data_IF_095506049727
#
_entry.id   IF_095506049727
#
_cell.length_a   1.000
_cell.length_b   1.000
_cell.length_c   1.000
_cell.angle_alpha   90.00
_cell.angle_beta   90.00
_cell.angle_gamma   90.00
#
_symmetry.space_group_name_H-M   'P 1'
#
loop_
_entity.id
_entity.type
_entity.pdbx_description
1 polymer ?
#
# COMPACT_ATOMS: atom_id res chain seq x y z
N UNK A 1 12.57 -0.60 -9.08
CA UNK A 1 13.68 -0.01 -8.43
C UNK A 1 14.15 -1.10 -7.84
N UNK A 2 15.55 -0.87 -6.69
CA UNK A 2 15.94 -1.43 -6.19
C UNK A 2 16.56 -0.35 -4.87
N UNK A 3 16.86 -1.12 -3.73
CA UNK A 3 17.79 -0.24 -2.43
C UNK A 3 18.68 -1.46 -2.28
N UNK A 4 19.44 -0.58 -1.54
CA UNK A 4 20.91 -1.08 -1.00
C UNK A 4 20.63 -2.35 0.00
N UNK A 5 21.42 -3.35 -0.15
CA UNK A 5 20.81 -4.23 0.98
C UNK A 5 21.54 -4.16 2.24
N UNK A 6 22.96 -3.88 2.29
CA UNK A 6 23.42 -2.70 3.87
C UNK A 6 23.17 -2.20 4.46
N UNK A 7 22.16 -0.95 3.31
CA UNK A 7 21.35 0.67 4.31
C UNK A 7 20.10 0.55 4.47
N UNK A 8 19.55 -0.31 3.78
CA UNK A 8 17.65 -0.76 3.35
C UNK A 8 17.60 -1.03 5.33
N UNK A 9 16.26 0.17 5.45
CA UNK A 9 15.25 -0.19 6.70
C UNK A 9 14.21 -1.19 6.41
N UNK A 10 14.01 -1.38 7.60
CA UNK A 10 13.20 -2.63 7.59
C UNK A 10 11.53 -1.60 7.61
N UNK A 11 10.56 -2.23 6.99
CA UNK A 11 9.03 -1.01 7.05
C UNK A 11 7.83 -2.24 7.08
N UNK A 12 6.83 -1.70 7.64
CA UNK A 12 6.00 -2.37 7.53
C UNK A 12 4.89 -1.55 6.09
N UNK A 13 4.45 -2.13 5.14
CA UNK A 13 4.02 -1.83 4.05
C UNK A 13 2.52 -2.15 3.61
N UNK A 14 1.73 -1.49 4.13
CA UNK A 14 0.24 -2.14 3.92
C UNK A 14 -0.04 -1.49 2.77
N UNK A 15 -0.73 -2.75 1.72
CA UNK A 15 -1.29 -2.34 0.57
C UNK A 15 -2.81 -2.56 0.36
N UNK A 16 -3.45 -1.30 0.38
CA UNK A 16 -4.78 -1.35 0.10
C UNK A 16 -5.49 -1.85 -0.86
N UNK A 17 -6.79 -2.32 -1.03
CA UNK A 17 -7.44 -2.94 -2.30
C UNK A 17 -8.89 -1.71 -1.83
N UNK A 18 -10.30 -2.11 -2.47
CA UNK A 18 -11.43 -2.24 -2.38
C UNK A 18 -12.00 -2.55 -1.19
N UNK A 19 -12.61 -2.30 -0.27
CA UNK A 19 -13.07 -2.76 1.20
C UNK A 19 -14.12 -3.74 0.28
N UNK A 20 -15.09 -3.47 -0.61
CA UNK A 20 -16.12 -4.73 -0.89
C UNK A 20 -15.80 -4.78 -1.82
N UNK A 21 -16.35 -6.23 -2.64
CA UNK A 21 -16.31 -7.13 -3.59
C UNK A 21 -17.25 -6.74 -4.84
N UNK A 22 -18.24 -6.54 -3.79
CA UNK A 22 -19.83 -5.62 -5.05
C UNK A 22 -19.97 -4.50 -5.09
N UNK A 23 -19.82 -3.97 -5.81
CA UNK A 23 -20.29 -2.42 -6.68
C UNK A 23 -21.08 -1.24 -5.71
N UNK A 24 -22.33 -2.08 -5.22
CA UNK A 24 -23.06 -1.24 -4.35
C UNK A 24 -23.40 -2.24 -3.27
N UNK A 25 -22.67 -2.50 -2.24
CA UNK A 25 -22.71 -3.44 -1.07
C UNK A 25 -23.95 -2.65 0.14
N UNK A 26 -24.10 -1.92 -0.06
CA UNK A 26 -25.04 -1.08 0.62
C UNK A 26 -26.92 -1.58 -0.12
N UNK A 27 -26.57 -1.59 -1.40
CA UNK A 27 -28.08 -2.23 -1.63
C UNK A 27 -28.00 -3.77 -1.68
N UNK A 28 -27.71 -4.16 -1.10
CA UNK A 28 -27.90 -5.69 -0.52
C UNK A 28 -28.55 -5.66 0.62
N UNK A 29 -28.86 -6.89 1.54
CA UNK A 29 -29.37 -7.40 2.70
C UNK A 29 -28.27 -7.27 3.78
N UNK A 30 -27.27 -7.82 3.69
CA UNK A 30 -25.93 -7.80 4.17
C UNK A 30 -24.94 -7.22 3.83
N UNK A 31 -24.52 -5.87 3.82
CA UNK A 31 -23.13 -5.81 3.54
C UNK A 31 -21.79 -6.11 3.70
N UNK A 32 -21.84 -6.92 5.30
CA UNK A 32 -20.75 -7.54 5.57
C UNK A 32 -20.27 -8.88 4.83
N UNK A 33 -21.13 -9.49 3.84
CA UNK A 33 -20.67 -10.18 2.74
C UNK A 33 -20.31 -10.56 1.98
N UNK A 34 -20.20 -8.72 1.19
CA UNK A 34 -18.98 -8.34 0.66
C UNK A 34 -17.99 -7.73 0.72
N UNK A 35 -17.41 -7.91 2.04
CA UNK A 35 -16.04 -7.92 2.44
C UNK A 35 -15.28 -8.23 1.63
N UNK A 36 -14.22 -7.46 1.18
CA UNK A 36 -13.08 -8.04 0.63
C UNK A 36 -12.17 -8.10 1.38
N UNK A 37 -11.51 -9.59 1.34
CA UNK A 37 -10.55 -10.12 2.79
C UNK A 37 -9.39 -10.00 1.91
N UNK A 38 -8.87 -9.66 0.55
CA UNK A 38 -7.71 -9.29 0.32
C UNK A 38 -7.94 -7.19 0.09
N UNK A 39 -8.84 -6.85 1.14
CA UNK A 39 -8.70 -5.27 0.89
C UNK A 39 -7.26 -4.72 1.58
N UNK A 40 -6.73 -5.92 2.41
CA UNK A 40 -5.36 -5.09 2.80
C UNK A 40 -4.39 -6.24 2.56
N UNK A 41 -2.96 -6.29 2.09
CA UNK A 41 -2.16 -7.14 2.58
C UNK A 41 -1.07 -6.40 3.15
N UNK A 42 -0.60 -6.94 4.01
CA UNK A 42 0.63 -6.09 4.84
C UNK A 42 1.70 -7.11 4.91
N UNK A 43 2.76 -6.29 4.29
CA UNK A 43 3.91 -6.81 3.79
C UNK A 43 5.09 -5.89 5.21
N UNK A 44 5.30 -6.99 6.31
CA UNK A 44 5.98 -6.86 7.38
C UNK A 44 7.62 -6.38 7.42
N UNK A 45 8.25 -6.85 6.27
CA UNK A 45 10.14 -6.69 5.81
C UNK A 45 9.85 -6.03 4.74
N UNK A 46 9.34 -5.28 4.32
CA UNK A 46 9.53 -4.36 3.17
C UNK A 46 11.26 -3.72 3.20
N UNK A 47 11.70 -3.60 2.42
CA UNK A 47 12.67 -2.70 2.38
C UNK A 47 12.66 -1.37 1.50
N UNK A 48 13.21 -0.49 2.30
CA UNK A 48 13.12 1.21 1.71
C UNK A 48 14.18 1.56 2.42
N UNK A 49 14.93 2.85 1.43
CA UNK A 49 16.15 3.92 1.61
C UNK A 49 16.09 4.45 2.81
N UNK A 50 17.75 4.73 3.12
CA UNK A 50 17.91 5.38 4.10
C UNK A 50 17.13 6.89 4.18
N UNK A 51 16.17 7.65 3.64
CA UNK A 51 16.26 8.47 3.07
C UNK A 51 14.92 8.70 4.04
N UNK A 52 14.18 8.05 4.29
CA UNK A 52 12.62 7.79 4.82
C UNK A 52 13.07 7.45 6.12
N UNK A 53 14.03 7.28 6.89
CA UNK A 53 13.75 7.12 8.52
C UNK A 53 13.65 8.29 9.29
N UNK A 54 13.58 9.68 8.74
CA UNK A 54 13.32 10.64 9.30
C UNK A 54 11.95 11.47 8.61
N UNK A 55 11.07 10.73 7.88
CA UNK A 55 9.68 11.10 7.60
C UNK A 55 8.82 10.95 8.41
N UNK A 56 7.97 12.45 8.13
CA UNK A 56 7.19 12.65 9.02
C UNK A 56 5.84 12.01 8.98
N UNK A 57 5.06 11.75 9.93
CA UNK A 57 3.78 10.98 9.91
C UNK A 57 2.91 12.06 8.61
N UNK A 58 2.29 11.43 7.69
CA UNK A 58 1.90 11.84 6.43
C UNK A 58 2.10 12.48 5.46
N UNK A 59 3.52 12.26 5.83
CA UNK A 59 4.67 12.91 4.52
C UNK A 59 4.20 11.70 3.59
N UNK A 60 3.99 12.45 1.77
CA UNK A 60 4.10 11.67 1.13
C UNK A 60 4.84 11.57 -0.46
N UNK A 61 4.93 9.84 -0.69
CA UNK A 61 5.98 9.45 -1.43
C UNK A 61 5.91 8.81 -2.92
N UNK A 62 6.14 9.11 -3.68
CA UNK A 62 6.43 8.11 -4.58
C UNK A 62 7.19 7.24 -4.87
N UNK A 63 6.66 6.04 -4.26
CA UNK A 63 7.87 4.91 -4.36
C UNK A 63 7.94 4.17 -5.92
N UNK A 64 9.12 4.38 -6.00
CA UNK A 64 9.27 3.92 -7.81
C UNK A 64 8.76 3.10 -8.15
N UNK A 65 8.12 3.42 -9.42
CA UNK A 65 7.25 2.01 -10.48
C UNK A 65 6.07 1.25 -9.26
N UNK A 66 5.78 1.40 -8.37
CA UNK A 66 5.11 1.09 -7.08
C UNK A 66 3.73 1.97 -7.35
N UNK A 67 3.61 3.18 -6.47
CA UNK A 67 2.35 3.91 -6.28
C UNK A 67 2.82 5.03 -5.59
N UNK A 68 1.87 5.69 -4.90
CA UNK A 68 2.27 6.87 -4.09
C UNK A 68 2.16 6.57 -2.51
N UNK A 69 2.85 6.53 -1.66
CA UNK A 69 2.71 6.02 -0.32
C UNK A 69 2.80 7.08 0.54
N UNK A 70 2.31 6.89 1.87
CA UNK A 70 1.85 7.86 3.06
C UNK A 70 2.68 7.28 4.05
N UNK A 71 3.50 8.10 5.46
CA UNK A 71 3.58 7.60 6.20
C UNK A 71 2.23 7.43 7.44
N UNK A 72 2.48 6.08 7.71
CA UNK A 72 1.50 5.93 8.71
C UNK A 72 1.64 6.78 9.85
N UNK A 73 0.43 6.94 10.67
CA UNK A 73 0.38 7.71 12.22
C UNK A 73 0.73 6.68 12.96
N UNK A 74 0.94 5.55 13.19
CA UNK A 74 1.36 4.79 13.81
C UNK A 74 2.96 4.37 13.55
N UNK A 75 4.00 4.72 12.56
CA UNK A 75 4.91 4.85 12.24
C UNK A 75 5.79 5.67 13.44
N UNK A 76 6.78 4.65 13.91
CA UNK A 76 8.17 5.62 15.05
C UNK A 76 9.45 5.37 14.07
N UNK A 77 10.47 5.82 15.16
CA UNK A 77 11.47 5.80 14.87
C UNK A 77 12.25 4.79 14.33
N UNK A 78 11.80 3.84 15.05
CA UNK A 78 12.35 2.08 14.82
C UNK A 78 11.39 1.31 14.38
N UNK A 79 9.81 1.76 14.32
CA UNK A 79 9.04 0.90 13.10
C UNK A 79 8.83 1.94 12.52
N UNK A 80 9.16 1.55 10.88
CA UNK A 80 8.07 2.74 9.88
C UNK A 80 7.48 1.77 9.15
N UNK A 81 5.91 2.91 9.35
CA UNK A 81 4.74 1.89 8.39
C UNK A 81 4.47 2.63 7.88
N UNK A 82 4.02 2.70 6.38
CA UNK A 82 3.68 3.09 5.07
C UNK A 82 2.31 2.44 4.88
N UNK A 83 1.21 3.15 4.13
CA UNK A 83 0.24 3.18 3.82
C UNK A 83 0.32 3.47 2.37
N UNK A 84 -0.07 2.46 1.30
CA UNK A 84 -0.60 2.62 -0.35
C UNK A 84 -1.56 4.03 -0.55
N UNK A 85 -1.37 4.98 -0.51
CA UNK A 85 -2.56 5.81 -1.35
C UNK A 85 -2.89 5.50 -2.28
N UNK A 86 -2.83 4.98 -3.50
CA UNK A 86 -2.82 4.53 -5.06
C UNK A 86 -2.01 4.06 -5.39
N UNK A 87 -2.01 3.06 -6.41
CA UNK A 87 -1.20 2.68 -7.22
C UNK A 87 -1.08 3.40 -8.59
N UNK A 88 0.44 3.14 -9.37
CA UNK A 88 0.43 3.79 -10.45
C UNK A 88 -0.17 3.32 -11.44
N UNK A 89 -0.50 4.07 -12.64
CA UNK A 89 -1.76 3.55 -13.69
C UNK A 89 -0.77 2.37 -14.38
N UNK A 90 -1.43 1.09 -14.18
CA UNK A 90 -0.67 0.02 -15.00
C UNK A 90 -1.79 -0.52 -16.38
N UNK A 91 -1.45 0.55 -17.47
CA UNK A 91 -2.60 0.52 -18.96
C UNK A 91 -2.18 -1.31 -19.42
N UNK A 92 -1.06 -1.95 -19.11
CA UNK A 92 -0.88 -3.22 -19.38
C UNK A 92 -1.82 -4.41 -18.71
N UNK A 93 -2.37 -4.38 -17.17
CA UNK A 93 -3.02 -4.96 -16.27
C UNK A 93 -4.25 -4.79 -17.02
N UNK A 94 -4.40 -3.55 -17.08
CA UNK A 94 -5.88 -3.22 -18.13
C UNK A 94 -6.23 -3.96 -19.55
N UNK A 95 -5.26 -4.31 -20.14
CA UNK A 95 -5.52 -4.88 -21.67
C UNK A 95 -5.36 -6.00 -21.45
N UNK A 96 -4.84 -7.18 -20.32
CA UNK A 96 -4.58 -8.29 -20.19
C UNK A 96 -5.95 -8.97 -19.84
N UNK A 97 -6.44 -7.69 -18.96
CA UNK A 97 -7.75 -7.87 -17.95
C UNK A 97 -8.98 -8.63 -18.86
N UNK A 98 -8.96 -7.81 -20.38
CA UNK A 98 -10.37 -7.34 -21.02
C UNK A 98 -9.78 -8.37 -22.48
N UNK A 99 -8.90 -9.52 -22.44
CA UNK A 99 -8.37 -10.34 -23.09
C UNK A 99 -8.70 -11.59 -22.82
#
# INVERSE_FOLDING_TARGET
HWVSAAHALDAEVRIYDRLFTHEDPAGTGNFLEHLNPNSLDVQRRAKVEPSLATASAGSRFQFERLGYFCVDAASTPTALVFNRTVSLRDTWAKIVKNA
#
